data_IF_796038682179
#
_entry.id   IF_796038682179
#
_cell.length_a   1.000
_cell.length_b   1.000
_cell.length_c   1.000
_cell.angle_alpha   90.00
_cell.angle_beta   90.00
_cell.angle_gamma   90.00
#
_symmetry.space_group_name_H-M   'P 1'
#
loop_
_entity.id
_entity.type
_entity.pdbx_description
1 polymer ?
#
# COMPACT_ATOMS: atom_id res chain seq x y z
N UNK A 1 -55.99 -10.66 13.15
CA UNK A 1 -56.71 -12.14 13.31
C UNK A 1 -56.48 -12.87 14.25
N UNK A 2 -54.92 -12.90 15.01
CA UNK A 2 -54.41 -13.84 15.98
C UNK A 2 -54.76 -13.64 17.17
N UNK A 3 -54.67 -12.19 17.96
CA UNK A 3 -55.17 -11.79 18.86
C UNK A 3 -56.21 -11.26 19.66
N UNK A 4 -57.52 -11.19 18.87
CA UNK A 4 -58.69 -10.56 19.06
C UNK A 4 -59.82 -12.07 19.10
N UNK A 5 -59.38 -12.92 19.01
CA UNK A 5 -60.46 -14.11 18.65
C UNK A 5 -60.10 -15.21 19.50
N UNK A 6 -61.33 -15.34 21.24
CA UNK A 6 -61.16 -15.85 21.97
C UNK A 6 -61.26 -17.42 22.15
N UNK A 7 -61.21 -18.14 20.81
CA UNK A 7 -61.33 -19.20 20.28
C UNK A 7 -59.74 -20.06 20.41
N UNK A 8 -58.95 -19.02 20.32
CA UNK A 8 -57.34 -19.34 19.66
C UNK A 8 -56.30 -19.70 21.66
N UNK A 9 -57.07 -18.77 22.56
CA UNK A 9 -56.67 -19.14 23.71
C UNK A 9 -56.33 -20.74 24.23
N UNK A 10 -55.13 -21.15 24.52
CA UNK A 10 -54.44 -22.26 24.31
C UNK A 10 -53.57 -22.83 23.43
N UNK A 11 -53.79 -22.26 22.06
CA UNK A 11 -53.65 -23.19 20.82
C UNK A 11 -51.83 -22.92 20.69
N UNK A 12 -51.65 -23.62 19.89
CA UNK A 12 -49.92 -23.79 19.22
C UNK A 12 -49.32 -23.63 18.38
N UNK A 13 -48.21 -22.79 18.21
CA UNK A 13 -47.89 -22.38 17.00
C UNK A 13 -48.70 -23.16 15.77
N UNK A 14 -48.19 -24.54 15.76
CA UNK A 14 -48.80 -25.53 14.89
C UNK A 14 -50.14 -25.39 14.39
N UNK A 15 -50.64 -25.10 15.23
CA UNK A 15 -52.31 -25.57 15.79
C UNK A 15 -52.99 -24.48 15.10
N UNK A 16 -52.73 -23.23 15.24
CA UNK A 16 -52.72 -21.71 14.49
C UNK A 16 -52.68 -21.82 13.40
N UNK A 17 -51.43 -22.57 12.68
CA UNK A 17 -50.80 -22.46 11.26
C UNK A 17 -52.03 -23.37 10.26
N UNK A 18 -52.50 -24.57 11.12
CA UNK A 18 -53.56 -25.40 10.54
C UNK A 18 -55.00 -24.75 10.37
N UNK A 19 -55.31 -24.41 11.90
CA UNK A 19 -56.49 -23.45 11.93
C UNK A 19 -56.70 -22.21 10.71
N UNK A 20 -55.84 -21.55 10.36
CA UNK A 20 -55.66 -20.31 9.75
C UNK A 20 -55.03 -20.42 8.07
N UNK A 21 -54.67 -21.49 7.84
CA UNK A 21 -53.86 -21.98 6.77
C UNK A 21 -55.03 -21.83 5.67
N UNK A 22 -55.84 -22.85 6.03
CA UNK A 22 -57.03 -22.88 4.89
C UNK A 22 -57.74 -21.63 4.56
N UNK A 23 -57.98 -21.07 5.43
CA UNK A 23 -58.10 -19.52 5.36
C UNK A 23 -57.80 -18.36 4.53
N UNK A 24 -56.35 -18.20 5.17
CA UNK A 24 -55.30 -17.65 4.30
C UNK A 24 -55.22 -17.98 2.94
N UNK A 25 -55.14 -19.70 2.77
CA UNK A 25 -55.38 -20.19 1.17
C UNK A 25 -56.51 -19.33 -0.10
N UNK A 26 -57.63 -19.30 1.19
CA UNK A 26 -58.73 -18.88 0.49
C UNK A 26 -58.85 -17.33 0.31
N UNK A 27 -58.22 -16.56 0.98
CA UNK A 27 -58.13 -15.30 0.92
C UNK A 27 -57.59 -14.89 -0.61
N UNK A 28 -58.26 -13.39 -1.10
CA UNK A 28 -57.98 -13.07 -2.11
C UNK A 28 -56.46 -12.02 -1.85
N UNK A 29 -56.03 -12.01 -2.99
CA UNK A 29 -54.60 -11.00 -3.02
C UNK A 29 -54.66 -9.47 -2.28
N UNK A 30 -56.14 -9.15 -2.44
CA UNK A 30 -56.36 -7.67 -1.43
C UNK A 30 -56.52 -7.97 -0.11
N UNK A 31 -56.69 -8.50 0.43
CA UNK A 31 -57.06 -9.39 1.76
C UNK A 31 -56.20 -9.79 2.55
N UNK A 32 -55.08 -10.84 1.35
CA UNK A 32 -53.80 -11.09 2.12
C UNK A 32 -52.51 -9.52 2.27
N UNK A 33 -53.37 -8.85 1.12
CA UNK A 33 -52.08 -7.40 1.07
C UNK A 33 -51.82 -6.67 2.62
N UNK A 34 -52.49 -6.25 3.55
CA UNK A 34 -52.23 -5.58 4.81
C UNK A 34 -51.36 -6.56 5.65
N UNK A 35 -51.96 -8.28 5.54
CA UNK A 35 -50.78 -9.16 6.49
C UNK A 35 -49.25 -9.18 5.84
N UNK A 36 -49.24 -9.09 4.48
CA UNK A 36 -48.00 -8.93 3.14
C UNK A 36 -47.23 -7.62 3.76
N UNK A 37 -47.78 -6.78 4.12
CA UNK A 37 -47.32 -4.98 3.96
C UNK A 37 -46.79 -5.04 5.41
N UNK A 38 -47.41 -5.55 6.41
CA UNK A 38 -47.50 -6.09 7.72
C UNK A 38 -45.91 -6.72 8.56
N UNK A 39 -45.89 -8.12 7.14
CA UNK A 39 -44.61 -8.66 7.37
C UNK A 39 -43.66 -7.77 6.69
N UNK A 40 -43.97 -7.30 5.82
CA UNK A 40 -42.63 -6.54 4.65
C UNK A 40 -42.27 -5.76 6.37
N UNK A 41 -42.90 -4.66 6.93
CA UNK A 41 -42.87 -3.57 7.59
C UNK A 41 -41.74 -4.03 8.78
N UNK A 42 -42.28 -5.51 9.29
CA UNK A 42 -41.07 -6.09 10.25
C UNK A 42 -40.08 -6.69 10.05
N UNK A 43 -39.46 -6.91 9.16
CA UNK A 43 -38.20 -6.81 8.15
C UNK A 43 -37.45 -5.31 8.77
N UNK A 44 -37.48 -5.31 9.96
CA UNK A 44 -36.34 -4.17 10.32
C UNK A 44 -34.99 -4.75 9.88
N UNK A 45 -34.27 -4.00 8.94
CA UNK A 45 -33.33 -4.66 8.45
C UNK A 45 -32.51 -4.28 9.55
N UNK A 46 -32.10 -5.28 10.55
CA UNK A 46 -30.83 -6.46 11.21
C UNK A 46 -29.73 -5.71 10.57
N UNK A 47 -28.67 -5.03 11.08
CA UNK A 47 -26.99 -4.56 10.93
C UNK A 47 -26.56 -6.10 10.41
N UNK A 48 -26.02 -6.74 9.92
CA UNK A 48 -25.46 -7.77 9.51
C UNK A 48 -23.92 -7.50 9.62
N UNK A 49 -23.40 -8.44 10.55
CA UNK A 49 -21.88 -7.91 11.02
C UNK A 49 -20.82 -9.02 10.69
N UNK A 50 -19.58 -8.83 9.97
CA UNK A 50 -18.61 -9.46 9.86
C UNK A 50 -17.94 -10.56 10.91
N UNK A 51 -17.19 -11.44 10.62
CA UNK A 51 -16.51 -12.15 11.99
C UNK A 51 -15.51 -11.15 13.01
N UNK A 52 -15.46 -10.47 12.40
CA UNK A 52 -14.72 -9.19 13.30
C UNK A 52 -15.76 -8.35 13.88
N UNK A 53 -16.59 -8.07 13.85
CA UNK A 53 -17.97 -7.37 14.50
C UNK A 53 -17.79 -6.10 14.09
N UNK A 54 -17.82 -5.84 12.43
CA UNK A 54 -17.85 -5.06 11.82
C UNK A 54 -19.27 -4.42 11.15
N UNK A 55 -19.69 -3.68 10.83
CA UNK A 55 -20.87 -3.76 9.98
C UNK A 55 -20.33 -4.01 8.61
N UNK A 56 -21.46 -4.72 8.42
CA UNK A 56 -20.88 -5.18 6.54
C UNK A 56 -21.40 -3.96 5.60
N UNK A 57 -22.32 -2.81 5.93
CA UNK A 57 -22.95 -1.92 5.23
C UNK A 57 -21.94 -0.97 5.10
N UNK A 58 -20.67 -0.73 6.09
CA UNK A 58 -19.66 0.23 6.32
C UNK A 58 -18.79 -0.19 5.52
N UNK A 59 -18.00 -1.36 5.75
CA UNK A 59 -17.08 -2.38 5.13
C UNK A 59 -17.50 -2.04 3.82
N UNK A 60 -18.34 -2.50 3.09
CA UNK A 60 -18.82 -2.62 1.54
C UNK A 60 -19.00 -0.79 0.69
N UNK A 61 -19.34 -0.15 2.20
CA UNK A 61 -19.47 1.31 1.67
C UNK A 61 -17.51 1.60 1.45
N UNK A 62 -17.14 1.67 2.58
CA UNK A 62 -15.13 1.77 2.82
C UNK A 62 -14.60 1.27 0.90
N UNK A 63 -15.30 -0.04 0.88
CA UNK A 63 -14.75 -0.61 -0.33
C UNK A 63 -14.84 0.30 -1.39
N UNK A 64 -16.81 0.54 -1.52
CA UNK A 64 -17.13 1.43 -2.80
C UNK A 64 -16.58 2.69 -2.81
N UNK A 65 -16.45 3.35 -2.08
CA UNK A 65 -15.37 4.74 -1.39
C UNK A 65 -13.82 4.64 -2.51
N UNK A 66 -13.14 3.35 -1.53
CA UNK A 66 -11.98 3.42 -2.15
C UNK A 66 -11.97 3.04 -3.35
N UNK A 67 -12.87 2.15 -4.55
CA UNK A 67 -12.97 1.63 -5.45
C UNK A 67 -13.04 2.69 -6.57
N UNK A 68 -14.47 4.15 -6.19
CA UNK A 68 -14.93 5.26 -6.69
C UNK A 68 -13.16 6.82 -7.03
N UNK A 69 -12.81 6.10 -5.39
CA UNK A 69 -11.81 7.32 -5.57
C UNK A 69 -10.15 6.95 -6.67
N UNK A 70 -10.04 5.31 -6.65
CA UNK A 70 -9.15 4.68 -7.61
C UNK A 70 -9.84 5.00 -8.78
N UNK A 71 -10.75 4.53 -9.29
CA UNK A 71 -11.22 5.12 -10.63
C UNK A 71 -11.44 6.37 -11.03
N UNK A 72 -11.07 7.62 -10.29
CA UNK A 72 -10.87 9.24 -10.08
C UNK A 72 -9.73 9.22 -10.42
N UNK A 73 -8.31 8.38 -10.01
CA UNK A 73 -7.31 8.67 -10.31
C UNK A 73 -6.89 8.25 -11.31
N UNK A 74 -7.13 7.06 -11.80
CA UNK A 74 -7.91 6.48 -13.36
C UNK A 74 -7.64 7.36 -14.28
N UNK A 75 -9.28 8.17 -14.27
CA UNK A 75 -9.20 9.49 -14.93
C UNK A 75 -8.60 10.53 -14.84
N UNK A 76 -7.85 10.65 -13.89
CA UNK A 76 -6.39 11.49 -13.89
C UNK A 76 -5.32 11.62 -14.83
N UNK A 77 -4.96 10.01 -14.64
CA UNK A 77 -3.82 9.25 -15.85
C UNK A 77 -4.32 9.67 -17.03
N UNK A 78 -5.47 9.60 -17.23
CA UNK A 78 -6.35 9.37 -18.49
C UNK A 78 -6.43 10.63 -19.40
N UNK A 79 -6.83 11.97 -18.42
CA UNK A 79 -6.97 12.96 -18.67
C UNK A 79 -5.38 13.56 -19.08
N UNK A 80 -4.37 13.43 -18.43
CA UNK A 80 -2.35 13.65 -18.62
C UNK A 80 -2.34 12.98 -19.94
N UNK A 81 -2.88 11.89 -20.22
CA UNK A 81 -2.49 11.33 -21.63
C UNK A 81 -3.04 11.66 -22.92
N UNK A 82 -4.24 11.74 -22.37
CA UNK A 82 -5.38 12.29 -23.37
C UNK A 82 -5.62 14.18 -23.80
N UNK A 83 -5.15 14.70 -22.91
CA UNK A 83 -5.45 16.33 -22.84
C UNK A 83 -4.85 16.83 -24.37
N UNK A 84 -3.67 16.54 -24.64
CA UNK A 84 -3.57 17.16 -26.03
C UNK A 84 -3.90 15.64 -27.26
N UNK A 85 -4.27 16.55 -28.09
CA UNK A 85 -4.61 15.26 -29.68
C UNK A 85 -3.35 14.59 -30.64
N UNK A 86 -2.73 15.86 -30.36
CA UNK A 86 -0.96 15.36 -31.17
C UNK A 86 -0.49 14.11 -30.65
N UNK A 87 0.20 13.38 -30.92
CA UNK A 87 1.21 12.64 -30.29
C UNK A 87 2.74 13.22 -30.22
N UNK A 88 2.95 14.00 -31.13
CA UNK A 88 4.41 15.13 -30.75
C UNK A 88 4.28 15.85 -29.42
N UNK A 89 3.26 16.07 -29.38
CA UNK A 89 3.25 17.14 -28.29
C UNK A 89 2.83 15.94 -26.67
N UNK A 90 2.40 14.93 -26.64
CA UNK A 90 2.56 14.03 -25.58
C UNK A 90 3.97 13.31 -25.36
N UNK A 91 5.05 12.93 -26.79
CA UNK A 91 6.28 12.45 -26.61
C UNK A 91 7.46 14.07 -25.68
N UNK A 92 6.93 15.17 -25.76
CA UNK A 92 7.20 16.09 -25.64
C UNK A 92 6.81 16.23 -24.14
N UNK A 93 5.42 16.16 -23.69
CA UNK A 93 5.65 16.24 -22.54
C UNK A 93 6.14 15.97 -21.46
N UNK A 94 5.99 16.38 -20.48
CA UNK A 94 7.21 16.15 -18.88
C UNK A 94 6.37 15.38 -18.13
N UNK A 95 6.75 14.16 -18.00
CA UNK A 95 6.24 13.57 -16.51
C UNK A 95 6.92 13.37 -15.45
N UNK A 96 6.39 13.48 -13.80
CA UNK A 96 7.66 13.71 -12.86
C UNK A 96 7.58 12.74 -11.98
N UNK A 97 8.14 11.70 -11.46
CA UNK A 97 8.60 10.83 -10.59
C UNK A 97 9.17 10.98 -9.04
N UNK A 98 8.83 10.51 -8.47
CA UNK A 98 9.34 10.69 -7.34
C UNK A 98 9.03 9.30 -6.32
N UNK A 99 10.06 9.60 -5.57
CA UNK A 99 10.39 8.56 -4.62
C UNK A 99 11.26 8.93 -3.46
N UNK A 100 10.57 8.07 -2.18
CA UNK A 100 10.91 8.85 -0.81
C UNK A 100 11.89 7.76 0.12
N UNK A 101 12.98 8.19 0.83
CA UNK A 101 13.35 6.76 1.66
C UNK A 101 12.24 7.48 2.79
N UNK A 102 12.20 6.84 3.86
CA UNK A 102 11.62 6.85 5.12
C UNK A 102 12.72 6.18 6.67
N UNK A 103 12.63 7.03 7.13
CA UNK A 103 13.18 6.20 8.49
C UNK A 103 12.16 5.17 9.21
N UNK A 104 11.10 5.85 9.12
CA UNK A 104 10.15 4.77 9.83
C UNK A 104 8.76 4.91 9.54
N UNK A 105 8.01 4.46 9.48
CA UNK A 105 6.54 4.52 9.94
C UNK A 105 5.79 4.40 11.10
N UNK A 106 5.04 5.32 11.47
CA UNK A 106 4.24 5.32 13.03
C UNK A 106 3.00 4.15 12.77
N UNK A 107 3.43 2.91 14.31
CA UNK A 107 1.69 2.25 13.70
C UNK A 107 0.32 2.98 14.08
N UNK A 108 0.26 4.22 14.79
CA UNK A 108 -0.65 4.59 16.02
C UNK A 108 -1.02 5.49 14.56
N UNK A 109 -0.47 6.00 14.18
CA UNK A 109 -0.54 7.54 13.31
C UNK A 109 -0.71 7.34 11.55
N UNK A 110 -0.45 5.95 11.45
CA UNK A 110 0.47 5.95 10.01
C UNK A 110 1.28 7.25 9.41
N UNK A 111 1.99 7.87 10.09
CA UNK A 111 2.87 8.82 9.73
C UNK A 111 4.27 8.39 9.53
N UNK A 112 4.76 8.80 7.99
CA UNK A 112 5.99 8.50 7.91
C UNK A 112 7.31 10.10 8.17
N UNK A 113 8.51 9.38 8.36
CA UNK A 113 9.39 10.20 8.53
C UNK A 113 10.29 10.53 7.32
N UNK A 114 10.56 11.26 6.33
CA UNK A 114 11.02 10.79 5.22
C UNK A 114 12.88 11.39 5.64
N UNK A 115 13.61 10.40 5.17
CA UNK A 115 14.84 10.39 5.31
C UNK A 115 15.75 11.00 4.03
N UNK A 116 15.06 11.05 2.46
CA UNK A 116 15.56 11.04 1.45
C UNK A 116 14.45 11.39 0.57
N UNK A 117 14.86 12.61 -0.41
CA UNK A 117 13.68 12.67 -2.00
C UNK A 117 14.07 12.53 -3.09
N UNK A 118 14.03 11.55 -4.25
CA UNK A 118 14.05 11.84 -5.50
C UNK A 118 13.10 11.75 -6.52
N UNK A 119 13.41 13.43 -7.32
CA UNK A 119 12.34 13.51 -8.25
C UNK A 119 12.60 13.58 -9.25
N UNK A 120 12.25 13.14 -10.52
CA UNK A 120 12.69 13.38 -11.78
C UNK A 120 12.01 13.48 -12.93
N UNK A 121 12.03 14.84 -13.93
CA UNK A 121 11.53 15.54 -15.04
C UNK A 121 12.04 14.46 -16.54
N UNK A 122 11.18 13.64 -16.71
CA UNK A 122 11.05 12.89 -17.75
C UNK A 122 9.68 12.84 -18.95
N UNK A 123 10.82 13.13 -20.24
CA UNK A 123 9.76 12.90 -21.29
C UNK A 123 9.81 12.06 -22.60
N UNK A 124 8.88 11.05 -23.38
CA UNK A 124 9.32 9.92 -24.06
C UNK A 124 10.28 10.21 -25.08
N UNK A 125 10.50 12.15 -25.43
CA UNK A 125 11.45 11.70 -26.71
C UNK A 125 12.67 12.28 -26.34
N UNK A 126 12.85 13.05 -25.17
CA UNK A 126 14.01 13.29 -24.44
C UNK A 126 14.92 12.35 -23.26
N UNK A 127 13.85 11.61 -22.73
CA UNK A 127 14.40 10.92 -21.78
C UNK A 127 14.90 11.32 -20.57
N UNK A 128 14.95 11.13 -19.24
CA UNK A 128 15.74 11.76 -18.19
C UNK A 128 15.98 13.85 -18.67
N UNK A 129 15.23 14.14 -17.91
CA UNK A 129 15.11 15.97 -18.45
C UNK A 129 16.18 16.85 -17.35
N UNK A 130 15.40 16.42 -15.94
CA UNK A 130 16.02 17.05 -15.14
C UNK A 130 15.35 15.93 -13.89
N UNK A 131 16.85 16.61 -12.79
CA UNK A 131 16.87 15.37 -11.51
C UNK A 131 17.10 16.60 -10.56
N UNK A 132 16.01 16.27 -8.93
CA UNK A 132 15.92 16.98 -7.90
C UNK A 132 16.31 15.75 -6.56
N UNK A 133 16.88 16.04 -6.02
CA UNK A 133 17.60 14.76 -5.05
C UNK A 133 18.01 15.66 -3.44
N UNK A 134 17.53 15.35 -2.48
CA UNK A 134 17.87 15.70 -1.04
C UNK A 134 17.84 14.82 -0.24
N UNK A 135 18.97 15.02 0.98
CA UNK A 135 18.87 14.13 2.59
C UNK A 135 18.10 15.27 2.89
N UNK A 136 16.56 14.47 3.71
CA UNK A 136 15.95 15.28 4.44
C UNK A 136 16.38 15.11 6.21
N UNK A 137 16.21 15.85 7.15
CA UNK A 137 16.40 15.12 8.51
C UNK A 137 14.71 15.02 8.92
N UNK A 138 14.77 13.31 9.24
CA UNK A 138 13.33 13.31 9.83
C UNK A 138 12.97 13.87 10.93
N UNK A 139 13.40 14.36 11.81
CA UNK A 139 12.96 14.71 13.26
C UNK A 139 13.73 13.36 13.90
N UNK A 140 13.30 13.66 15.35
CA UNK A 140 13.25 12.67 16.71
C UNK A 140 12.87 11.62 16.39
N UNK A 141 13.52 10.38 16.76
CA UNK A 141 12.94 9.05 16.62
C UNK A 141 11.68 9.04 17.51
N UNK A 142 10.17 8.51 17.22
CA UNK A 142 9.37 8.76 18.55
C UNK A 142 9.94 7.37 19.04
N UNK A 143 9.40 7.51 20.42
CA UNK A 143 9.72 6.55 21.61
C UNK A 143 9.77 5.22 21.02
N UNK A 144 10.22 4.22 21.24
CA UNK A 144 9.63 3.04 21.17
C UNK A 144 10.19 2.56 19.62
N UNK A 145 10.34 3.17 18.48
CA UNK A 145 10.89 3.12 17.65
C UNK A 145 12.27 3.17 17.04
N UNK A 146 13.20 2.88 18.18
CA UNK A 146 14.47 3.08 17.64
C UNK A 146 14.84 2.14 16.96
N UNK A 147 14.61 0.79 17.69
CA UNK A 147 15.07 -0.79 17.10
C UNK A 147 14.84 -0.76 15.25
N UNK A 148 13.55 0.00 15.24
CA UNK A 148 12.70 -0.08 13.62
C UNK A 148 13.39 0.69 12.67
N UNK A 149 13.63 1.60 13.62
CA UNK A 149 14.16 2.75 12.20
C UNK A 149 15.59 2.22 12.43
N UNK A 150 16.56 1.70 13.31
CA UNK A 150 18.02 1.06 12.88
C UNK A 150 17.64 -0.01 12.12
N UNK A 151 17.11 -0.81 12.22
CA UNK A 151 16.83 -2.33 11.40
C UNK A 151 16.74 -1.61 10.28
N UNK A 152 15.46 -1.13 9.42
CA UNK A 152 15.11 -0.53 8.47
C UNK A 152 16.65 -0.01 7.44
N UNK A 153 17.34 1.26 8.13
CA UNK A 153 18.28 1.89 7.53
C UNK A 153 19.29 0.46 7.58
N UNK A 154 19.33 0.13 8.29
CA UNK A 154 20.53 -0.95 8.16
C UNK A 154 20.44 -1.65 7.04
N UNK A 155 19.27 -2.27 6.73
CA UNK A 155 18.52 -3.36 5.66
C UNK A 155 18.61 -2.70 4.43
N UNK A 156 18.25 -1.17 4.40
CA UNK A 156 17.65 -0.96 2.95
C UNK A 156 18.13 0.16 2.69
N UNK A 157 18.19 1.63 3.04
CA UNK A 157 19.25 2.54 2.25
C UNK A 157 20.16 3.30 3.36
N UNK A 158 20.64 2.75 4.58
CA UNK A 158 22.43 3.21 5.00
C UNK A 158 21.94 4.72 5.57
N UNK A 159 21.44 4.92 5.55
CA UNK A 159 20.89 6.95 6.16
C UNK A 159 21.20 6.35 7.22
N UNK A 160 22.26 7.26 8.17
CA UNK A 160 21.93 7.26 9.71
C UNK A 160 21.23 7.60 10.17
N UNK A 161 20.67 7.23 11.14
CA UNK A 161 19.39 7.30 12.11
C UNK A 161 19.47 8.84 12.53
N UNK A 162 20.64 9.18 12.99
CA UNK A 162 20.75 10.47 13.91
C UNK A 162 21.88 10.84 13.22
N UNK A 163 22.09 12.56 13.17
CA UNK A 163 22.80 13.80 13.12
C UNK A 163 23.45 13.34 11.85
N UNK A 164 22.50 13.14 10.43
CA UNK A 164 23.11 13.12 9.23
C UNK A 164 23.29 14.28 8.81
N UNK A 165 24.89 14.71 8.51
CA UNK A 165 25.32 15.98 8.25
C UNK A 165 24.75 16.37 6.91
N UNK A 166 24.63 15.95 5.70
CA UNK A 166 24.15 16.27 4.74
C UNK A 166 22.41 16.25 4.54
N UNK A 167 21.75 15.65 5.95
CA UNK A 167 20.30 16.23 5.52
C UNK A 167 20.22 17.78 5.71
N UNK A 168 19.05 18.18 4.79
CA UNK A 168 18.15 19.62 4.99
C UNK A 168 17.81 19.63 6.44
N UNK A 169 17.97 20.64 7.33
CA UNK A 169 17.13 20.71 8.57
C UNK A 169 17.94 19.91 9.99
N UNK A 170 19.24 19.58 9.24
CA UNK A 170 20.31 18.86 10.66
C UNK A 170 20.99 20.12 11.34
N UNK A 171 20.80 21.07 11.10
CA UNK A 171 21.63 22.22 12.02
C UNK A 171 21.16 21.98 13.35
N UNK A 172 22.38 22.23 14.36
CA UNK A 172 22.54 22.05 15.45
C UNK A 172 22.78 23.48 16.15
N UNK A 173 22.50 23.40 17.79
CA UNK A 173 23.21 24.71 18.44
C UNK A 173 24.68 24.51 19.05
N UNK A 174 25.70 25.04 19.73
CA UNK A 174 26.91 24.48 20.45
C UNK A 174 26.91 23.44 21.33
N UNK A 175 25.37 23.26 21.61
CA UNK A 175 25.10 22.41 22.67
C UNK A 175 24.88 20.91 22.27
N UNK A 176 24.62 20.69 20.44
CA UNK A 176 24.16 19.48 20.12
C UNK A 176 22.80 19.43 19.84
N UNK A 177 22.01 20.51 20.86
CA UNK A 177 20.76 20.29 20.54
C UNK A 177 19.93 21.03 19.24
N UNK A 178 18.61 20.15 18.56
CA UNK A 178 18.70 20.74 17.61
C UNK A 178 17.67 21.85 17.47
N UNK A 179 18.36 22.83 16.15
CA UNK A 179 17.94 24.23 16.36
C UNK A 179 16.64 23.53 14.99
N UNK A 180 15.46 24.01 15.68
CA UNK A 180 13.90 23.73 15.45
C UNK A 180 13.21 24.83 14.44
N UNK A 181 13.97 25.77 14.81
CA UNK A 181 13.54 27.04 13.82
C UNK A 181 14.35 26.97 12.57
N UNK A 182 15.69 27.17 12.46
CA UNK A 182 16.49 26.75 11.20
C UNK A 182 16.34 25.60 10.42
N UNK A 183 15.30 24.22 11.29
CA UNK A 183 14.69 23.18 10.64
C UNK A 183 13.51 23.36 9.37
N UNK A 184 12.71 24.32 10.62
CA UNK A 184 11.50 24.74 9.79
C UNK A 184 11.66 25.54 8.50
N UNK A 185 13.11 26.42 8.23
CA UNK A 185 12.74 27.33 7.73
C UNK A 185 13.55 26.99 6.30
N UNK A 186 14.68 25.42 6.56
CA UNK A 186 15.44 24.51 5.71
C UNK A 186 13.78 24.13 4.84
N UNK A 187 12.94 23.07 6.06
CA UNK A 187 12.04 22.21 5.26
C UNK A 187 11.10 23.57 4.55
N UNK A 188 10.91 24.31 4.86
CA UNK A 188 9.92 25.96 4.13
C UNK A 188 10.37 25.50 2.55
N UNK A 189 11.89 26.05 2.24
CA UNK A 189 12.58 26.46 1.25
C UNK A 189 12.74 25.10 0.53
N UNK A 190 12.99 23.62 0.88
CA UNK A 190 12.85 22.25 0.52
C UNK A 190 11.40 22.38 -0.14
N UNK A 191 10.22 22.62 0.44
CA UNK A 191 8.75 22.45 -0.53
C UNK A 191 8.74 23.51 -1.20
N UNK A 192 9.10 24.61 -1.13
CA UNK A 192 9.10 25.85 -2.54
C UNK A 192 10.57 24.99 -3.80
N UNK A 193 11.04 23.93 -3.48
CA UNK A 193 12.13 23.52 -4.17
C UNK A 193 11.55 23.10 -4.96
N UNK A 194 10.70 22.25 -4.28
CA UNK A 194 10.09 20.92 -5.02
C UNK A 194 8.87 21.37 -5.76
N UNK A 195 8.19 22.27 -5.46
CA UNK A 195 6.62 23.04 -5.72
C UNK A 195 7.25 23.49 -7.29
N UNK A 196 8.07 24.51 -7.64
CA UNK A 196 9.31 24.73 -8.45
C UNK A 196 10.32 23.76 -9.47
N UNK A 197 10.34 22.75 -9.09
CA UNK A 197 10.54 21.47 -9.69
C UNK A 197 9.22 20.64 -10.52
N UNK A 198 8.38 20.87 -9.38
CA UNK A 198 6.70 20.55 -10.22
C UNK A 198 5.84 21.27 -11.19
N UNK A 199 6.37 22.38 -11.52
CA UNK A 199 5.92 23.71 -12.39
C UNK A 199 5.33 23.03 -13.30
N UNK A 200 5.48 22.20 -13.86
CA UNK A 200 5.19 21.73 -15.34
C UNK A 200 4.51 20.62 -15.33
N UNK A 201 4.14 20.22 -13.74
CA UNK A 201 3.24 19.20 -13.50
C UNK A 201 2.02 19.65 -13.29
N UNK A 202 1.40 20.71 -13.24
CA UNK A 202 -0.09 21.14 -12.91
C UNK A 202 -0.74 20.79 -13.61
N UNK A 203 -1.92 20.41 -12.69
CA UNK A 203 -3.03 20.28 -13.44
C UNK A 203 -3.75 21.31 -13.07
N UNK A 204 -4.54 21.94 -13.95
CA UNK A 204 -5.34 22.94 -14.04
C UNK A 204 -6.72 23.11 -13.11
N UNK A 205 -7.31 23.69 -12.21
CA UNK A 205 -7.79 23.43 -11.34
C UNK A 205 -9.24 24.20 -12.23
N UNK A 206 -10.45 24.16 -12.60
CA UNK A 206 -11.56 24.95 -12.71
C UNK A 206 -12.10 26.10 -12.42
N UNK A 207 -11.15 26.67 -11.02
CA UNK A 207 -11.05 27.67 -10.70
C UNK A 207 -9.97 28.57 -10.31
N UNK A 208 -9.23 28.84 -9.52
CA UNK A 208 -7.97 29.79 -9.57
C UNK A 208 -6.72 28.52 -9.82
N UNK A 209 -5.99 29.64 -10.52
CA UNK A 209 -4.53 29.26 -10.38
C UNK A 209 -3.64 28.56 -8.89
N UNK A 210 -4.30 29.83 -8.15
CA UNK A 210 -3.44 29.18 -6.66
C UNK A 210 -4.04 27.66 -6.22
N UNK A 211 -4.73 27.18 -6.92
CA UNK A 211 -5.35 25.76 -6.52
C UNK A 211 -4.82 24.47 -7.42
N UNK A 212 -4.18 25.03 -8.30
CA UNK A 212 -3.32 23.89 -9.08
C UNK A 212 -2.80 22.81 -8.18
N UNK A 213 -2.96 21.57 -9.41
CA UNK A 213 -2.36 20.50 -8.25
C UNK A 213 -1.57 19.67 -9.27
N UNK A 214 -0.37 19.42 -7.98
CA UNK A 214 1.02 18.62 -8.51
C UNK A 214 1.00 17.44 -9.10
N UNK A 215 1.18 17.09 -10.22
CA UNK A 215 1.14 15.25 -10.75
C UNK A 215 2.23 14.87 -10.40
N UNK A 216 2.36 13.69 -9.73
CA UNK A 216 3.35 13.03 -9.50
C UNK A 216 3.63 11.39 -9.31
N UNK A 217 3.98 10.38 -10.10
CA UNK A 217 4.24 9.29 -10.47
C UNK A 217 5.24 8.09 -9.23
N UNK A 218 4.88 6.87 -8.56
CA UNK A 218 5.32 6.75 -8.23
C UNK A 218 5.11 4.73 -8.42
N UNK A 219 5.54 4.00 -7.73
CA UNK A 219 4.78 2.52 -7.79
C UNK A 219 3.25 2.33 -7.07
N UNK A 220 2.37 1.67 -7.24
CA UNK A 220 1.06 1.72 -6.30
C UNK A 220 1.79 1.09 -5.12
N UNK A 221 2.58 0.62 -4.64
CA UNK A 221 2.89 0.27 -3.20
C UNK A 221 3.36 1.33 -2.48
N UNK A 222 4.11 2.09 -3.55
CA UNK A 222 4.54 3.05 -2.58
C UNK A 222 3.62 4.43 -2.55
N UNK A 223 2.55 4.73 -3.28
CA UNK A 223 1.21 5.99 -3.09
C UNK A 223 1.53 6.60 -1.91
N UNK A 224 1.20 5.96 -0.72
CA UNK A 224 0.61 6.34 0.64
C UNK A 224 1.95 6.82 1.37
N UNK A 225 3.34 5.94 1.77
CA UNK A 225 4.40 6.58 1.51
C UNK A 225 4.35 8.00 1.24
N UNK A 226 4.83 8.07 -0.25
CA UNK A 226 5.13 9.71 -0.86
C UNK A 226 3.87 10.87 -0.66
N UNK A 227 2.81 10.35 -0.52
CA UNK A 227 1.81 10.95 0.07
C UNK A 227 2.29 11.63 1.34
N UNK A 228 2.09 10.56 2.20
CA UNK A 228 2.86 10.62 3.72
C UNK A 228 4.03 11.45 3.88
N UNK A 229 5.08 11.87 3.04
CA UNK A 229 6.16 12.32 2.97
C UNK A 229 5.94 13.59 2.39
N UNK A 230 5.07 13.96 1.43
CA UNK A 230 4.78 15.02 1.21
C UNK A 230 4.09 16.41 2.22
N UNK A 231 3.06 15.22 2.61
CA UNK A 231 2.27 15.74 3.79
C UNK A 231 3.15 16.39 5.20
N UNK A 232 4.10 15.21 5.56
CA UNK A 232 5.10 15.53 6.62
C UNK A 232 5.57 16.74 6.49
N UNK A 233 6.26 17.07 4.93
CA UNK A 233 7.51 18.48 4.91
C UNK A 233 6.64 19.27 4.74
N UNK A 234 4.82 19.21 3.92
CA UNK A 234 4.24 20.85 4.32
C UNK A 234 3.81 20.76 6.18
N UNK A 235 3.65 19.79 6.70
CA UNK A 235 3.23 20.14 8.08
C UNK A 235 4.32 21.01 9.14
N UNK A 236 5.54 20.09 9.00
CA UNK A 236 6.50 20.31 9.54
C UNK A 236 7.43 22.33 8.96
N UNK A 237 6.80 22.13 7.95
CA UNK A 237 7.58 23.47 6.90
C UNK A 237 6.71 24.84 8.03
N UNK A 238 5.40 24.61 8.41
CA UNK A 238 4.64 25.30 9.37
C UNK A 238 3.65 26.25 7.95
N UNK A 239 4.12 27.02 7.18
CA UNK A 239 3.64 28.05 5.78
C UNK A 239 3.40 27.25 4.80
N UNK A 240 3.49 25.69 4.52
CA UNK A 240 2.89 24.69 3.60
C UNK A 240 1.67 24.18 4.09
N UNK A 241 1.23 24.05 4.95
CA UNK A 241 0.34 22.77 5.63
C UNK A 241 -1.08 22.40 4.41
N UNK A 242 -1.65 23.74 3.87
CA UNK A 242 -1.97 23.35 2.82
C UNK A 242 -1.88 22.74 1.37
N UNK A 243 -0.59 23.11 1.50
CA UNK A 243 0.17 22.75 0.29
C UNK A 243 -0.01 21.08 -0.30
N UNK A 244 0.07 20.18 1.14
CA UNK A 244 0.15 18.80 0.73
C UNK A 244 -0.71 18.34 0.70
N UNK A 245 -1.99 19.08 0.47
CA UNK A 245 -3.47 18.31 -0.35
C UNK A 245 -3.17 18.80 -2.14
N UNK A 246 -2.51 19.56 -2.72
CA UNK A 246 -1.81 19.90 -3.83
C UNK A 246 -1.22 18.56 -4.31
N UNK A 247 -0.59 18.17 -3.93
CA UNK A 247 0.15 16.86 -4.51
C UNK A 247 -0.96 15.78 -4.82
N UNK A 248 -0.94 14.95 -6.19
CA UNK A 248 -1.95 14.20 -6.42
C UNK A 248 -0.34 12.90 -6.91
N UNK A 249 -0.20 11.90 -6.14
CA UNK A 249 0.52 10.83 -6.50
C UNK A 249 -0.23 9.62 -7.22
N UNK A 250 0.12 9.61 -8.06
CA UNK A 250 -0.51 8.65 -9.10
C UNK A 250 0.72 7.13 -9.52
N UNK A 251 0.33 6.55 -9.84
CA UNK A 251 0.50 5.12 -10.28
C UNK A 251 1.44 4.61 -11.98
N UNK A 252 2.37 4.90 -11.73
CA UNK A 252 3.18 4.11 -12.70
C UNK A 252 3.12 3.61 -13.86
N UNK A 253 2.72 2.31 -13.29
CA UNK A 253 2.00 1.34 -14.06
C UNK A 253 0.74 1.72 -14.57
N UNK A 254 -0.11 2.57 -14.01
CA UNK A 254 -1.31 3.18 -14.98
C UNK A 254 -0.68 3.81 -16.12
N UNK A 255 0.09 4.59 -15.85
CA UNK A 255 0.72 5.71 -16.59
C UNK A 255 1.13 4.86 -17.72
N UNK A 256 1.93 4.05 -17.52
CA UNK A 256 2.43 2.80 -18.48
C UNK A 256 0.78 2.56 -19.57
N UNK A 257 0.21 1.82 -18.97
CA UNK A 257 -1.04 1.32 -19.66
C UNK A 257 -1.67 2.32 -20.02
N UNK A 258 -1.54 3.60 -20.12
CA UNK A 258 -2.48 4.62 -20.71
C UNK A 258 -1.67 4.91 -21.82
N UNK A 259 -0.41 5.38 -21.90
CA UNK A 259 0.52 5.49 -22.35
C UNK A 259 0.41 4.54 -23.84
N UNK A 260 0.58 2.80 -23.54
CA UNK A 260 0.68 2.03 -24.72
C UNK A 260 -0.94 2.10 -25.39
N UNK A 261 -1.56 2.15 -24.61
CA UNK A 261 -3.11 2.42 -25.34
C UNK A 261 -3.28 3.47 -26.10
N UNK A 262 -2.54 4.52 -25.78
CA UNK A 262 -2.46 5.85 -26.89
C UNK A 262 -1.51 5.65 -27.85
N UNK A 263 -1.00 5.07 -27.91
CA UNK A 263 0.38 4.37 -29.21
C UNK A 263 -0.37 3.16 -29.46
N UNK A 264 -1.79 3.23 -29.21
CA UNK A 264 -2.82 1.51 -30.38
C UNK A 264 -2.68 0.15 -29.53
N UNK A 265 -2.05 0.22 -28.71
CA UNK A 265 -1.52 -0.99 -28.29
C UNK A 265 -2.08 -1.10 -26.83
N UNK A 266 -2.82 -2.65 -26.62
CA UNK A 266 -3.81 -3.06 -25.64
C UNK A 266 -2.75 -3.57 -24.77
N UNK A 267 -2.74 -3.08 -23.28
CA UNK A 267 -1.54 -4.17 -22.51
C UNK A 267 -2.31 -3.69 -21.22
N UNK A 268 -2.15 -5.17 -20.34
CA UNK A 268 -2.95 -5.19 -19.30
C UNK A 268 -1.97 -4.69 -18.08
N UNK A 269 -2.21 -4.05 -17.05
CA UNK A 269 -1.76 -4.05 -15.89
C UNK A 269 -0.98 -4.76 -15.74
N UNK A 270 -0.93 -6.18 -14.99
CA UNK A 270 -0.24 -6.61 -14.87
C UNK A 270 1.11 -7.49 -15.30
N UNK A 271 0.69 -7.13 -17.14
CA UNK A 271 2.23 -6.87 -17.97
C UNK A 271 2.81 -5.52 -17.95
N UNK A 272 2.39 -4.68 -17.88
CA UNK A 272 2.98 -3.48 -17.67
C UNK A 272 3.86 -3.05 -16.01
N UNK A 273 3.08 -3.72 -15.04
CA UNK A 273 3.61 -4.14 -13.71
C UNK A 273 4.92 -4.84 -13.93
N UNK A 274 5.44 -6.15 -14.18
CA UNK A 274 6.28 -7.03 -14.82
C UNK A 274 7.21 -5.92 -15.33
N UNK A 275 6.91 -5.22 -16.23
CA UNK A 275 8.07 -4.62 -17.21
C UNK A 275 8.90 -3.43 -16.13
N UNK A 276 7.90 -2.77 -15.11
CA UNK A 276 8.80 -1.73 -14.58
C UNK A 276 8.84 -2.05 -13.03
N UNK A 277 9.20 -3.82 -12.73
CA UNK A 277 9.62 -4.48 -11.85
C UNK A 277 10.87 -4.95 -11.58
N UNK A 278 11.10 -5.02 -12.98
CA UNK A 278 12.25 -5.76 -13.35
C UNK A 278 13.65 -5.32 -12.79
N UNK A 279 14.45 -5.60 -12.14
CA UNK A 279 16.19 -5.78 -11.44
C UNK A 279 17.37 -4.89 -12.27
N UNK A 280 17.02 -4.60 -13.70
CA UNK A 280 18.05 -4.50 -14.83
C UNK A 280 19.13 -3.58 -14.56
N UNK A 281 18.02 -2.77 -13.68
CA UNK A 281 19.02 -1.41 -13.63
C UNK A 281 19.41 -1.20 -12.50
N UNK A 282 19.31 -1.84 -10.95
CA UNK A 282 19.44 -1.93 -10.09
C UNK A 282 21.08 -1.74 -9.80
N UNK A 283 21.82 -1.93 -10.56
CA UNK A 283 23.16 -1.67 -10.20
C UNK A 283 24.01 -0.83 -11.90
N UNK A 284 23.60 -0.34 -11.71
CA UNK A 284 23.42 0.08 -13.21
C UNK A 284 24.76 1.87 -12.53
N UNK A 285 25.79 2.04 -13.35
CA UNK A 285 26.53 2.97 -12.59
C UNK A 285 25.47 4.70 -13.12
N UNK A 286 25.58 5.55 -12.52
CA UNK A 286 25.35 6.81 -11.90
C UNK A 286 24.04 6.68 -12.04
N UNK A 287 23.09 6.28 -11.45
CA UNK A 287 21.85 6.10 -11.01
C UNK A 287 21.03 6.35 -10.11
N UNK A 288 22.71 6.25 -8.50
CA UNK A 288 22.44 6.51 -7.41
C UNK A 288 22.74 7.79 -6.83
N UNK A 289 22.62 8.71 -5.85
CA UNK A 289 23.55 9.90 -5.38
C UNK A 289 24.73 9.00 -5.08
N UNK A 290 25.68 10.05 -4.67
CA UNK A 290 26.80 9.82 -4.46
C UNK A 290 27.01 8.98 -3.25
N UNK A 291 26.58 9.13 -2.18
CA UNK A 291 26.20 8.56 -0.95
C UNK A 291 26.12 7.27 -0.51
N UNK A 292 24.75 7.22 -1.61
CA UNK A 292 24.45 5.47 -2.05
C UNK A 292 24.99 5.00 -2.68
N UNK A 293 26.14 5.46 -3.81
CA UNK A 293 27.35 4.65 -4.84
C UNK A 293 28.23 4.01 -3.47
N UNK A 294 28.76 5.49 -2.66
CA UNK A 294 29.51 5.05 -1.25
C UNK A 294 29.47 3.92 -0.52
N UNK A 295 28.02 3.81 -0.18
CA UNK A 295 27.57 2.94 0.61
C UNK A 295 27.30 1.65 -0.14
N UNK A 296 27.39 1.31 -1.81
CA UNK A 296 27.46 0.28 -2.52
C UNK A 296 25.82 -0.84 -2.23
N UNK A 297 24.25 0.17 -1.95
CA UNK A 297 23.55 0.25 -1.70
C UNK A 297 22.44 1.00 -3.12
N UNK A 298 21.37 -0.05 -3.97
CA UNK A 298 20.63 0.11 -4.57
C UNK A 298 19.30 0.94 -3.94
N UNK A 299 19.17 1.13 -3.16
CA UNK A 299 17.96 1.98 -2.23
C UNK A 299 18.16 3.17 -2.27
N UNK A 300 18.39 3.99 -2.89
CA UNK A 300 18.89 5.20 -3.24
C UNK A 300 17.21 6.03 -3.70
N UNK A 301 16.70 7.12 -2.92
CA UNK A 301 14.91 7.30 -3.69
C UNK A 301 15.37 8.02 -5.14
N UNK A 302 16.50 8.91 -5.45
CA UNK A 302 16.79 9.03 -6.94
C UNK A 302 16.69 8.08 -7.95
N UNK A 303 17.82 6.79 -6.91
CA UNK A 303 18.17 5.63 -8.51
C UNK A 303 16.62 5.01 -8.22
N UNK A 304 15.80 4.85 -7.59
CA UNK A 304 14.51 4.49 -8.06
C UNK A 304 13.84 5.47 -8.88
N UNK A 305 13.67 6.22 -8.49
CA UNK A 305 12.77 6.94 -9.78
C UNK A 305 13.95 7.01 -10.67
N UNK A 306 15.00 7.62 -11.16
CA UNK A 306 15.18 6.94 -12.27
C UNK A 306 15.21 6.11 -13.05
N UNK A 307 15.24 4.74 -12.43
CA UNK A 307 15.08 3.20 -13.06
C UNK A 307 13.64 3.33 -12.93
N UNK A 308 12.94 3.35 -12.89
CA UNK A 308 11.40 3.65 -13.51
C UNK A 308 11.02 4.49 -14.87
N UNK A 309 12.01 5.51 -14.58
CA UNK A 309 12.20 6.41 -15.88
C UNK A 309 12.72 5.12 -16.92
N UNK A 310 13.85 4.29 -16.66
CA UNK A 310 14.69 3.56 -17.87
C UNK A 310 13.69 2.29 -18.54
N UNK A 311 13.10 2.01 -17.45
CA UNK A 311 12.18 0.95 -17.77
C UNK A 311 11.07 1.48 -18.02
N UNK A 312 10.39 2.60 -18.41
CA UNK A 312 9.20 3.28 -19.19
C UNK A 312 9.73 3.35 -20.64
N UNK A 313 11.29 3.69 -20.49
CA UNK A 313 11.83 4.32 -21.71
C UNK A 313 12.06 2.54 -22.70
N UNK A 314 11.99 1.30 -21.84
CA UNK A 314 12.55 0.50 -22.40
C UNK A 314 11.11 0.04 -23.49
N UNK A 315 9.99 0.25 -23.18
CA UNK A 315 9.03 -0.13 -23.54
C UNK A 315 8.42 1.42 -24.45
N UNK A 316 8.30 2.35 -23.79
CA UNK A 316 7.30 3.30 -24.80
C UNK A 316 7.97 3.90 -25.54
N UNK A 317 9.12 3.90 -25.53
CA UNK A 317 10.48 4.56 -27.34
C UNK A 317 10.12 3.36 -28.30
N UNK A 318 10.15 2.23 -28.00
CA UNK A 318 9.66 1.29 -29.05
C UNK A 318 8.55 1.46 -29.73
N UNK A 319 7.08 1.46 -28.47
CA UNK A 319 6.27 1.82 -29.09
C UNK A 319 5.81 3.08 -29.92
N UNK A 320 6.23 3.97 -29.59
CA UNK A 320 5.92 5.44 -30.26
C UNK A 320 7.42 5.84 -31.54
N UNK A 321 8.16 4.79 -31.32
CA UNK A 321 9.24 4.61 -32.47
C UNK A 321 10.92 5.80 -31.91
N UNK A 322 10.61 6.48 -31.11
CA UNK A 322 11.64 7.15 -30.60
C UNK A 322 13.01 6.36 -30.54
N UNK A 323 14.27 7.36 -30.88
CA UNK A 323 15.41 6.90 -30.77
C UNK A 323 15.99 6.31 -29.16
N UNK A 324 16.75 5.59 -28.68
CA UNK A 324 16.86 5.89 -27.49
C UNK A 324 18.21 6.48 -27.42
N UNK A 325 18.66 7.42 -26.80
CA UNK A 325 19.74 7.91 -26.16
C UNK A 325 20.16 7.71 -24.54
N UNK A 326 21.46 8.31 -24.41
CA UNK A 326 21.73 8.08 -22.83
C UNK A 326 21.11 8.69 -22.45
N UNK A 327 19.90 9.27 -22.31
CA UNK A 327 18.80 10.18 -21.31
C UNK A 327 17.81 9.03 -21.18
N UNK A 328 18.07 7.89 -22.10
CA UNK A 328 16.71 7.05 -21.68
C UNK A 328 17.16 5.67 -21.21
N UNK A 329 18.49 5.38 -20.84
CA UNK A 329 19.12 4.36 -20.38
C UNK A 329 20.57 5.22 -19.82
N UNK A 330 20.92 4.36 -18.72
CA UNK A 330 21.93 4.31 -17.75
C UNK A 330 23.19 4.08 -18.77
N UNK A 331 24.04 5.09 -18.95
CA UNK A 331 25.85 4.41 -19.72
C UNK A 331 26.06 3.29 -19.95
N UNK A 332 25.72 2.54 -20.86
CA UNK A 332 26.61 1.08 -20.52
C UNK A 332 27.91 0.54 -20.29
N UNK A 333 28.02 0.39 -19.03
CA UNK A 333 29.87 0.09 -19.38
C UNK A 333 30.04 -0.97 -20.75
N UNK A 334 31.10 -0.31 -21.06
CA UNK A 334 31.82 -1.25 -22.69
C UNK A 334 32.53 -1.94 -21.52
N UNK A 335 32.13 -3.06 -20.96
CA UNK A 335 33.28 -4.14 -20.87
C UNK A 335 33.68 -4.77 -22.47
N UNK A 336 33.96 -4.14 -23.26
CA UNK A 336 34.89 -5.24 -23.86
C UNK A 336 36.10 -6.40 -23.09
N UNK A 337 35.00 -7.21 -23.23
CA UNK A 337 35.69 -8.67 -22.73
C UNK A 337 36.59 -8.81 -23.94
N UNK A 338 37.50 -8.07 -24.32
CA UNK A 338 39.06 -9.42 -24.82
C UNK A 338 38.70 -10.34 -24.65
N UNK A 339 37.92 -11.38 -24.97
CA UNK A 339 38.43 -12.82 -25.54
C UNK A 339 39.63 -13.10 -25.62
N UNK A 340 40.70 -12.89 -24.74
CA UNK A 340 42.31 -13.06 -25.10
C UNK A 340 41.18 -15.26 -25.67
N UNK A 341 41.51 -15.40 -26.32
CA UNK A 341 41.56 -16.24 -27.49
C UNK A 341 42.83 -17.22 -26.29
N UNK A 342 42.64 -18.01 -25.38
CA UNK A 342 43.54 -19.12 -24.68
C UNK A 342 43.98 -20.05 -25.55
N UNK A 343 44.95 -19.45 -26.48
CA UNK A 343 45.55 -20.50 -27.01
C UNK A 343 46.15 -21.55 -26.05
N UNK A 344 45.47 -23.04 -25.87
CA UNK A 344 46.24 -24.30 -24.82
C UNK A 344 45.63 -24.12 -23.55
N UNK A 345 44.41 -24.15 -23.49
CA UNK A 345 44.18 -25.21 -21.50
C UNK A 345 43.96 -26.48 -22.55
N UNK A 346 45.36 -27.48 -21.99
CA UNK A 346 45.08 -28.96 -22.54
C UNK A 346 43.76 -29.15 -21.65
N UNK A 347 42.63 -29.90 -22.62
CA UNK A 347 41.62 -30.64 -22.34
C UNK A 347 41.73 -31.77 -21.18
N UNK A 348 42.36 -31.72 -20.10
CA UNK A 348 42.71 -32.99 -19.28
C UNK A 348 42.95 -33.03 -18.11
N UNK A 349 42.10 -31.51 -17.31
CA UNK A 349 41.82 -31.75 -15.86
C UNK A 349 40.34 -32.10 -15.76
N UNK A 350 40.35 -33.14 -15.77
CA UNK A 350 38.95 -33.79 -14.98
C UNK A 350 38.71 -33.47 -13.68
N UNK A 351 37.32 -32.95 -13.79
CA UNK A 351 36.65 -32.25 -12.66
C UNK A 351 36.98 -33.10 -11.59
N UNK A 352 37.91 -32.27 -10.41
CA UNK A 352 37.85 -32.80 -9.30
C UNK A 352 35.79 -32.83 -8.76
N UNK A 353 35.60 -33.66 -8.62
CA UNK A 353 33.80 -33.90 -8.33
C UNK A 353 33.54 -33.98 -6.39
N UNK A 354 32.73 -33.15 -6.16
CA UNK A 354 32.69 -32.36 -4.85
C UNK A 354 32.40 -33.97 -3.92
N UNK A 355 33.23 -34.43 -2.80
CA UNK A 355 32.60 -35.71 -2.49
C UNK A 355 31.67 -35.72 -1.65
N UNK A 356 30.53 -34.62 -1.81
CA UNK A 356 29.22 -35.16 -0.98
C UNK A 356 28.29 -35.79 -1.59
N UNK A 357 28.43 -36.07 -2.60
CA UNK A 357 27.46 -37.16 -3.57
C UNK A 357 28.22 -38.51 -3.62
N UNK A 358 28.68 -39.22 -2.62
CA UNK A 358 29.03 -40.56 -3.06
C UNK A 358 27.95 -41.51 -1.74
N UNK A 359 26.75 -41.81 -2.93
CA UNK A 359 26.18 -43.47 -2.35
C UNK A 359 26.09 -44.43 -3.54
N UNK A 360 27.05 -45.35 -3.98
CA UNK A 360 27.04 -46.55 -4.93
C UNK A 360 25.85 -46.98 -5.37
N UNK A 361 26.20 -46.85 -6.31
CA UNK A 361 25.13 -47.68 -7.53
C UNK A 361 26.14 -48.81 -8.16
N UNK A 362 26.61 -50.29 -8.01
CA UNK A 362 27.10 -51.34 -8.83
C UNK A 362 25.68 -51.68 -9.49
N UNK A 363 26.07 -51.75 -10.54
CA UNK A 363 25.69 -52.29 -11.51
C UNK A 363 25.40 -54.29 -11.67
N UNK A 364 24.03 -54.47 -11.55
CA UNK A 364 23.98 -56.02 -11.89
C UNK A 364 22.60 -55.97 -13.31
N UNK A 365 22.87 -56.90 -14.05
CA UNK A 365 22.43 -56.60 -14.94
C UNK A 365 21.35 -57.67 -14.96
N UNK A 366 20.28 -57.79 -15.66
CA UNK A 366 19.40 -59.59 -15.80
C UNK A 366 17.58 -58.90 -15.31
N UNK A 367 17.08 -59.34 -16.62
CA UNK A 367 15.91 -60.22 -16.56
C UNK A 367 14.22 -60.12 -15.76
N UNK A 368 13.53 -59.24 -16.56
CA UNK A 368 12.51 -60.26 -15.87
C UNK A 368 10.97 -59.19 -15.56
N UNK A 369 9.97 -59.21 -16.67
CA UNK A 369 8.63 -58.66 -15.88
C UNK A 369 7.97 -58.79 -14.53
N UNK A 370 7.78 -57.60 -14.25
CA UNK A 370 6.76 -57.68 -13.27
C UNK A 370 5.98 -55.72 -12.69
N UNK A 371 4.84 -56.27 -11.95
CA UNK A 371 4.50 -55.05 -12.34
C UNK A 371 4.96 -54.37 -10.53
N UNK A 372 4.23 -52.90 -10.57
CA UNK A 372 4.19 -52.17 -9.28
C UNK A 372 5.28 -52.80 -7.93
N UNK A 373 5.80 -51.64 -7.28
CA UNK A 373 5.41 -50.56 -6.07
C UNK A 373 6.36 -49.79 -5.68
N UNK A 374 5.92 -48.83 -4.72
CA UNK A 374 6.30 -47.44 -4.42
C UNK A 374 6.98 -47.58 -2.91
N UNK A 375 7.98 -47.18 -2.34
CA UNK A 375 8.27 -47.99 -1.18
C UNK A 375 8.02 -46.74 -0.46
N UNK A 376 7.60 -47.64 1.26
CA UNK A 376 7.34 -46.98 2.27
C UNK A 376 7.54 -45.83 3.01
N UNK A 377 7.84 -44.34 3.02
CA UNK A 377 7.53 -43.30 4.19
C UNK A 377 7.80 -42.06 3.73
N UNK A 378 6.44 -41.86 3.89
CA UNK A 378 5.67 -40.88 3.85
C UNK A 378 4.97 -40.75 5.30
N UNK A 379 5.24 -39.60 6.40
CA UNK A 379 4.85 -40.22 7.01
C UNK A 379 3.39 -38.92 6.90
N UNK A 380 2.02 -39.76 7.56
CA UNK A 380 0.82 -39.55 7.05
C UNK A 380 0.43 -38.00 7.62
N UNK A 381 -0.13 -37.19 7.27
CA UNK A 381 -1.01 -35.92 8.06
C UNK A 381 -1.31 -36.12 9.35
N UNK A 382 -1.70 -36.10 10.62
CA UNK A 382 -2.72 -36.43 11.88
C UNK A 382 -4.07 -36.20 10.62
N UNK A 383 -4.61 -37.37 10.78
CA UNK A 383 -6.20 -37.60 10.39
C UNK A 383 -7.20 -37.35 11.47
N UNK A 384 -8.10 -36.20 11.73
CA UNK A 384 -9.01 -36.16 12.63
C UNK A 384 -9.92 -37.06 12.44
N UNK A 385 -10.58 -37.77 13.87
CA UNK A 385 -11.45 -38.92 13.92
C UNK A 385 -12.57 -38.34 13.37
N UNK A 386 -13.17 -38.73 12.33
CA UNK A 386 -14.61 -38.47 11.85
C UNK A 386 -14.72 -40.56 11.29
N UNK A 387 -16.06 -40.75 12.04
CA UNK A 387 -17.01 -41.57 11.82
C UNK A 387 -18.04 -41.85 12.60
N UNK A 388 -18.85 -41.37 11.93
CA UNK A 388 -20.53 -40.79 13.06
C UNK A 388 -21.07 -42.23 13.34
N UNK A 389 -22.10 -42.59 14.30
CA UNK A 389 -23.75 -42.90 13.81
C UNK A 389 -24.10 -42.16 15.33
N UNK A 390 -25.31 -41.53 15.15
CA UNK A 390 -26.52 -41.14 16.24
C UNK A 390 -26.38 -41.85 16.90
N UNK A 391 -26.97 -40.70 18.31
CA UNK A 391 -27.81 -40.45 19.15
C UNK A 391 -28.19 -39.24 19.81
N UNK A 392 -29.29 -38.96 19.34
CA UNK A 392 -30.04 -37.79 20.35
C UNK A 392 -29.58 -37.10 21.61
N UNK A 393 -29.69 -35.48 21.04
CA UNK A 393 -29.15 -34.70 21.78
C UNK A 393 -30.42 -34.50 23.05
N UNK A 394 -29.93 -35.18 24.34
CA UNK A 394 -31.08 -34.57 25.31
C UNK A 394 -29.83 -33.32 26.57
N UNK A 395 -30.22 -32.30 26.90
CA UNK A 395 -29.95 -31.59 27.75
C UNK A 395 -29.72 -31.80 28.94
N UNK A 396 -28.14 -31.55 29.67
CA UNK A 396 -28.05 -31.93 30.70
C UNK A 396 -27.07 -31.46 31.28
N UNK A 397 -26.44 -30.59 32.98
CA UNK A 397 -25.79 -30.12 33.09
C UNK A 397 -24.84 -30.47 33.60
N UNK A 398 -23.25 -30.22 33.92
CA UNK A 398 -22.28 -30.54 34.43
C UNK A 398 -21.58 -29.45 35.14
N UNK A 399 -21.04 -29.49 36.98
CA UNK A 399 -20.63 -28.46 37.38
C UNK A 399 -19.03 -28.19 37.40
N UNK A 400 -18.46 -27.44 37.47
CA UNK A 400 -16.94 -26.84 37.61
C UNK A 400 -16.91 -26.76 38.98
N UNK A 401 -15.53 -27.46 39.64
CA UNK A 401 -15.32 -27.71 40.82
C UNK A 401 -14.35 -26.31 41.20
N UNK A 402 -14.99 -25.71 42.30
CA UNK A 402 -13.69 -24.03 42.73
C UNK A 402 -12.35 -24.37 43.27
N UNK A 403 -11.19 -23.82 42.87
CA UNK A 403 -10.32 -23.65 43.67
C UNK A 403 -9.40 -22.47 43.83
N UNK A 404 -9.78 -21.98 44.92
CA UNK A 404 -9.28 -20.85 45.64
C UNK A 404 -8.33 -19.25 45.76
N UNK A 405 -8.55 -18.38 45.30
CA UNK A 405 -7.91 -17.09 45.25
C UNK A 405 -7.24 -16.50 46.19
N UNK A 406 -6.05 -16.60 46.58
CA UNK A 406 -5.18 -15.80 47.75
C UNK A 406 -5.52 -14.51 47.94
N UNK A 407 -5.88 -14.27 48.84
CA UNK A 407 -6.07 -12.78 49.72
C UNK A 407 -4.71 -11.71 48.86
N UNK A 408 -4.81 -10.22 49.15
CA UNK A 408 -4.15 -9.26 49.17
C UNK A 408 -5.56 -8.27 49.35
N UNK A 409 -4.41 -7.40 49.88
CA UNK A 409 -5.71 -6.28 51.08
C UNK A 409 -5.71 -5.25 50.21
N UNK A 410 -7.05 -4.80 50.43
CA UNK A 410 -7.61 -3.13 51.07
C UNK A 410 -7.10 -2.35 50.93
N UNK A 411 -8.30 -0.75 50.72
CA UNK A 411 -8.06 0.12 50.41
C UNK A 411 -7.96 0.92 49.32
N UNK A 412 -8.72 2.15 49.24
CA UNK A 412 -9.74 2.94 49.63
C UNK A 412 -10.39 3.50 48.27
N UNK A 413 -11.82 3.63 48.44
CA UNK A 413 -12.50 4.23 47.28
C UNK A 413 -12.53 5.76 47.52
N UNK A 414 -12.97 6.38 46.51
CA UNK A 414 -13.93 7.55 46.98
C UNK A 414 -14.97 7.58 45.42
N UNK A 415 -15.97 8.26 45.94
CA UNK A 415 -17.38 8.30 44.76
C UNK A 415 -17.93 9.29 44.14
N UNK A 416 -18.83 9.19 43.18
CA UNK A 416 -19.16 9.89 41.90
C UNK A 416 -20.15 10.86 42.66
N UNK A 417 -19.97 12.15 42.63
CA UNK A 417 -20.73 13.06 43.09
C UNK A 417 -21.28 14.11 41.57
N UNK A 418 -22.84 13.95 41.63
CA UNK A 418 -23.65 14.81 40.72
C UNK A 418 -23.48 16.18 40.88
N UNK A 419 -23.60 17.11 40.44
CA UNK A 419 -23.46 18.95 40.74
C UNK A 419 -23.81 19.83 39.57
N UNK A 420 -24.90 20.10 40.21
CA UNK A 420 -25.46 21.76 39.14
C UNK A 420 -24.73 22.52 38.76
N UNK A 421 -25.00 23.31 37.58
CA UNK A 421 -25.45 24.88 37.42
C UNK A 421 -24.40 25.92 37.85
N UNK A 422 -23.48 26.40 36.78
CA UNK A 422 -23.52 27.18 36.77
C UNK A 422 -23.59 28.69 35.59
N UNK A 423 -24.48 29.58 35.61
CA UNK A 423 -25.19 30.43 34.49
C UNK A 423 -24.37 31.64 33.60
N UNK A 424 -24.53 31.33 33.02
CA UNK A 424 -23.76 32.56 31.84
C UNK A 424 -24.74 33.93 32.01
N UNK A 425 -23.65 34.84 32.26
CA UNK A 425 -24.39 36.26 32.53
C UNK A 425 -24.32 37.05 30.73
N UNK A 426 -25.47 37.42 30.64
CA UNK A 426 -25.81 38.34 29.70
C UNK A 426 -25.18 39.58 30.07
N UNK A 427 -24.73 40.36 28.93
CA UNK A 427 -24.57 41.98 28.26
C UNK A 427 -24.84 42.23 27.08
N UNK A 428 -26.31 43.22 26.93
CA UNK A 428 -26.59 43.35 26.09
C UNK A 428 -25.73 44.47 24.51
N UNK A 429 -26.18 44.54 23.87
CA UNK A 429 -25.34 45.08 22.52
C UNK A 429 -25.96 47.05 22.97
N UNK A 430 -25.22 48.04 22.48
CA UNK A 430 -26.03 49.04 22.07
C UNK A 430 -24.54 49.82 21.61
N UNK A 431 -24.63 50.68 20.40
CA UNK A 431 -23.87 51.81 19.73
C UNK A 431 -22.49 51.72 19.52
#
# INVERSE_FOLDING_TARGET
>A
MRSADPSNRGLGLPELVNKYGDAWKNMGAAERKPYEDESKGLRVSRPTYTSQGREVSEELEEKRAAQQYQEYLNKVVMTVVYEDLKIENLLNKSFFFASFNVLLKTREDNKYYPNEIGIVEYSISKGIINTFHEFIDPGDVPMGYARIAKEHSEQFHKIPILNFAQAKGNQRFEDGARNFGARRDELANLVLEIVQMLDGSKLKSKGDETDDQFIVFCQEKQIDQVKGCFKFLCEQSNEFAEVANRFIVLDVVQLLVMLAARAGKQRPYGICEGDLTKSSYNYSANTNCDFHDEMDTYYCALGVAKRYCYMLSDVVCKMFNVELTEQHHPPQSHINFEVKDVVGFDFDLKPKMNRYFKRDREEEEEGSSTINQVPPSIRAPREFPTEARGATASAGPSHFPNRPIKKEKEQKGYALGIGRGMRVPQQKPNF
#
